data_IF_708394487615
#
_entry.id   IF_708394487615
#
_cell.length_a   1.000
_cell.length_b   1.000
_cell.length_c   1.000
_cell.angle_alpha   90.00
_cell.angle_beta   90.00
_cell.angle_gamma   90.00
#
_symmetry.space_group_name_H-M   'P 1'
#
loop_
_entity.id
_entity.type
_entity.pdbx_description
1 polymer ?
#
# COMPACT_ATOMS: atom_id res chain seq x y z
N UNK A 1 -0.72 26.00 43.47
CA UNK A 1 0.82 25.78 45.00
C UNK A 1 0.24 24.16 44.71
N UNK A 2 1.13 23.46 44.07
CA UNK A 2 2.59 23.21 43.97
C UNK A 2 2.35 21.76 45.24
N UNK A 3 2.75 20.63 44.70
CA UNK A 3 4.02 20.12 44.77
C UNK A 3 3.70 18.86 44.24
N UNK A 4 4.66 18.46 43.11
CA UNK A 4 5.36 17.04 43.33
C UNK A 4 4.88 16.07 43.10
N UNK A 5 4.61 15.05 41.40
CA UNK A 5 4.45 14.02 41.14
C UNK A 5 6.00 13.56 40.57
N UNK A 6 6.23 13.07 42.06
CA UNK A 6 7.86 11.96 41.59
C UNK A 6 7.31 10.73 41.26
N UNK A 7 7.59 10.23 39.99
CA UNK A 7 8.24 9.06 39.80
C UNK A 7 9.25 8.77 39.34
N UNK A 8 10.49 7.83 39.93
CA UNK A 8 11.87 7.70 39.53
C UNK A 8 12.02 6.73 38.73
N UNK A 9 13.09 7.68 37.54
CA UNK A 9 14.00 6.77 36.83
C UNK A 9 13.46 7.03 35.20
N UNK A 10 12.95 8.11 34.50
CA UNK A 10 13.72 8.79 33.70
C UNK A 10 13.34 10.19 32.62
N UNK A 11 13.91 11.05 32.96
CA UNK A 11 13.76 12.08 32.78
C UNK A 11 12.89 13.23 33.12
N UNK A 12 12.69 14.30 33.29
CA UNK A 12 12.33 15.70 33.58
C UNK A 12 11.30 16.08 32.57
N UNK A 13 9.98 16.12 32.59
CA UNK A 13 9.50 16.89 31.54
C UNK A 13 8.63 18.01 32.14
N UNK A 14 8.72 19.19 32.07
CA UNK A 14 8.23 20.45 32.55
C UNK A 14 7.21 20.49 31.55
N UNK A 15 5.94 20.73 32.60
CA UNK A 15 4.89 20.80 32.17
C UNK A 15 4.41 22.28 31.98
N UNK A 16 5.31 23.11 31.66
CA UNK A 16 5.35 24.26 31.42
C UNK A 16 6.42 25.13 30.58
N UNK A 17 6.11 24.72 29.12
CA UNK A 17 6.65 25.59 27.71
C UNK A 17 6.62 25.06 26.81
N UNK A 18 5.27 25.10 25.87
CA UNK A 18 4.93 25.48 24.76
C UNK A 18 5.70 24.13 23.59
N UNK A 19 4.44 23.01 22.66
CA UNK A 19 4.12 24.59 21.86
C UNK A 19 2.87 23.93 21.02
N UNK A 20 1.71 24.35 21.83
CA UNK A 20 0.33 23.80 20.81
C UNK A 20 0.62 25.04 20.05
N UNK A 21 1.19 24.87 18.68
CA UNK A 21 0.55 25.30 17.40
C UNK A 21 -0.69 25.44 17.29
N UNK A 22 -0.88 26.36 17.66
CA UNK A 22 -2.47 27.48 17.00
C UNK A 22 -2.90 26.71 15.50
N UNK A 23 -3.91 26.30 15.71
CA UNK A 23 -4.92 26.04 13.92
C UNK A 23 -4.36 26.94 13.17
N UNK A 24 -4.28 28.08 13.64
CA UNK A 24 -4.02 28.98 12.51
C UNK A 24 -2.06 28.97 11.21
N UNK A 25 -1.32 28.15 12.23
CA UNK A 25 0.35 28.31 11.94
C UNK A 25 0.30 27.03 11.01
N UNK A 26 -0.65 26.21 10.99
CA UNK A 26 -0.75 24.74 10.07
C UNK A 26 -1.07 25.31 8.51
N UNK A 27 -1.42 26.79 8.32
CA UNK A 27 -1.70 27.60 7.17
C UNK A 27 0.09 28.05 6.74
N UNK A 28 1.12 27.80 6.94
CA UNK A 28 1.89 28.39 5.95
C UNK A 28 3.55 27.89 6.44
N UNK A 29 3.45 26.51 5.72
CA UNK A 29 4.64 25.95 5.87
C UNK A 29 3.95 24.50 5.96
N UNK A 30 3.73 23.41 4.99
CA UNK A 30 4.68 23.90 3.50
C UNK A 30 3.36 23.83 2.30
N UNK A 31 3.52 24.61 1.30
CA UNK A 31 2.77 23.36 0.10
C UNK A 31 3.92 22.61 0.19
N UNK A 32 3.10 21.18 0.59
CA UNK A 32 3.87 19.89 0.38
C UNK A 32 3.18 19.57 -1.07
N UNK A 33 4.44 20.03 -2.01
CA UNK A 33 4.66 19.95 -3.17
C UNK A 33 4.25 17.63 -3.21
N UNK A 34 2.89 18.03 -3.34
CA UNK A 34 2.17 16.64 -3.62
C UNK A 34 2.98 16.19 -5.01
N UNK A 35 3.50 14.88 -5.05
CA UNK A 35 4.52 14.89 -5.89
C UNK A 35 3.53 13.73 -7.16
N UNK A 36 3.42 14.85 -8.24
CA UNK A 36 2.64 15.17 -9.61
C UNK A 36 2.60 13.37 -9.93
N UNK A 37 2.46 12.35 -9.52
CA UNK A 37 1.52 11.37 -9.76
C UNK A 37 1.74 11.46 -11.61
N UNK A 38 2.70 10.88 -12.13
CA UNK A 38 2.72 10.98 -13.70
C UNK A 38 1.42 9.78 -13.94
N UNK A 39 1.36 9.16 -13.19
CA UNK A 39 0.71 7.91 -13.20
C UNK A 39 -1.48 8.80 -13.10
N UNK A 40 -1.83 9.81 -13.12
CA UNK A 40 -2.59 10.28 -12.73
C UNK A 40 -3.21 11.64 -13.61
N UNK A 41 -2.04 11.76 -14.40
CA UNK A 41 -1.85 12.72 -15.50
C UNK A 41 -1.64 14.03 -14.95
N UNK A 42 -1.12 13.92 -13.47
CA UNK A 42 -0.27 15.05 -12.82
C UNK A 42 -1.17 16.14 -11.66
N UNK A 43 -2.58 14.83 -12.11
CA UNK A 43 -3.08 15.79 -10.49
C UNK A 43 -2.91 14.77 -9.25
N UNK A 44 -2.88 16.07 -7.90
CA UNK A 44 -2.43 15.42 -7.00
C UNK A 44 -2.30 13.55 -7.03
N UNK A 45 -1.99 13.27 -5.90
CA UNK A 45 -1.77 11.81 -5.51
C UNK A 45 -2.57 11.69 -4.65
N UNK A 46 -3.83 12.33 -4.29
CA UNK A 46 -4.97 11.25 -3.36
C UNK A 46 -5.08 10.14 -3.97
N UNK A 47 -5.43 9.17 -3.29
CA UNK A 47 -5.25 7.45 -4.06
C UNK A 47 -6.64 7.51 -5.01
N UNK A 48 -7.62 8.31 -4.85
CA UNK A 48 -9.00 8.20 -5.39
C UNK A 48 -8.28 7.89 -6.72
N UNK A 49 -7.24 8.03 -7.73
CA UNK A 49 -7.68 7.83 -9.04
C UNK A 49 -6.87 6.63 -9.13
N UNK A 50 -6.40 5.52 -8.39
CA UNK A 50 -6.02 4.61 -8.18
C UNK A 50 -7.10 3.78 -7.83
N UNK A 51 -8.15 4.22 -7.08
CA UNK A 51 -9.47 3.38 -6.66
C UNK A 51 -10.51 2.97 -7.56
N UNK A 52 -10.56 4.51 -8.59
CA UNK A 52 -11.21 4.19 -10.22
C UNK A 52 -10.94 3.25 -10.93
N UNK A 53 -10.02 2.60 -10.90
CA UNK A 53 -10.29 1.49 -11.64
C UNK A 53 -10.78 0.35 -11.75
N UNK A 54 -11.46 0.11 -13.11
CA UNK A 54 -12.52 -0.95 -13.38
C UNK A 54 -11.86 -2.40 -13.05
N UNK A 55 -12.77 -3.30 -12.17
CA UNK A 55 -12.19 -4.84 -11.67
C UNK A 55 -12.41 -5.15 -13.73
N UNK A 56 -12.00 -6.43 -13.81
CA UNK A 56 -12.23 -7.21 -14.99
C UNK A 56 -13.57 -8.00 -14.67
N UNK A 57 -13.97 -8.53 -15.83
CA UNK A 57 -15.52 -9.37 -15.67
C UNK A 57 -15.21 -10.47 -14.61
N UNK A 58 -16.14 -11.17 -13.91
CA UNK A 58 -16.19 -12.33 -12.87
C UNK A 58 -15.46 -13.39 -13.40
N UNK A 59 -15.65 -13.51 -15.21
CA UNK A 59 -15.51 -14.75 -16.26
C UNK A 59 -14.04 -14.54 -16.45
N UNK A 60 -13.29 -13.21 -16.69
CA UNK A 60 -12.26 -13.14 -16.75
C UNK A 60 -11.53 -13.26 -15.78
N UNK A 61 -11.36 -12.82 -14.46
CA UNK A 61 -10.83 -13.15 -12.77
C UNK A 61 -10.87 -14.52 -12.86
N UNK A 62 -12.23 -15.24 -13.14
CA UNK A 62 -12.11 -17.22 -12.89
C UNK A 62 -10.99 -17.52 -14.13
N UNK A 63 -11.06 -16.76 -15.75
CA UNK A 63 -9.80 -17.43 -16.18
C UNK A 63 -8.68 -17.13 -15.78
N UNK A 64 -8.37 -16.09 -15.06
CA UNK A 64 -7.20 -15.76 -14.76
C UNK A 64 -6.92 -16.73 -13.47
N UNK A 65 -7.44 -16.93 -12.52
CA UNK A 65 -7.12 -17.57 -11.34
C UNK A 65 -7.21 -19.11 -11.87
N UNK A 66 -7.91 -19.90 -12.69
CA UNK A 66 -7.67 -21.01 -12.81
C UNK A 66 -6.27 -21.40 -13.53
N UNK A 67 -5.87 -20.25 -14.11
CA UNK A 67 -4.52 -20.64 -15.02
C UNK A 67 -3.70 -20.42 -13.72
N UNK A 68 -3.71 -19.56 -13.49
CA UNK A 68 -2.81 -19.40 -11.84
C UNK A 68 -3.06 -20.58 -10.82
N UNK A 69 -3.75 -20.86 -10.68
CA UNK A 69 -3.67 -22.25 -9.88
C UNK A 69 -3.61 -23.44 -10.42
N UNK A 70 -3.36 -23.85 -11.41
CA UNK A 70 -3.16 -24.60 -12.26
C UNK A 70 -1.65 -24.37 -12.39
N UNK A 71 -0.87 -23.33 -12.59
CA UNK A 71 0.37 -23.38 -12.79
C UNK A 71 0.86 -23.52 -11.25
N UNK A 72 0.68 -23.26 -9.99
CA UNK A 72 0.77 -23.13 -8.72
C UNK A 72 0.16 -25.12 -8.38
N UNK A 73 -0.19 -25.73 -8.83
CA UNK A 73 -0.76 -27.07 -8.68
C UNK A 73 0.28 -28.28 -9.06
N UNK A 74 1.05 -27.50 -10.49
CA UNK A 74 2.13 -28.28 -11.16
C UNK A 74 3.43 -27.34 -10.46
N UNK A 75 3.88 -26.82 -9.81
CA UNK A 75 4.82 -26.62 -9.03
C UNK A 75 4.69 -26.90 -7.69
N UNK A 76 4.12 -28.03 -7.19
CA UNK A 76 3.57 -28.36 -5.77
C UNK A 76 3.54 -28.13 -5.06
N UNK A 77 2.41 -26.35 -5.26
CA UNK A 77 2.04 -26.09 -4.73
C UNK A 77 3.14 -24.75 -3.87
N UNK A 78 3.77 -24.78 -4.04
CA UNK A 78 5.03 -23.90 -3.28
C UNK A 78 5.31 -22.94 -3.18
N UNK A 79 5.25 -22.42 -1.80
CA UNK A 79 4.94 -20.79 -1.20
C UNK A 79 6.60 -20.10 -1.63
N UNK A 80 6.00 -18.94 -1.43
CA UNK A 80 7.17 -17.47 -2.01
C UNK A 80 7.67 -17.87 -0.56
N UNK A 81 9.10 -17.06 -0.21
CA UNK A 81 9.87 -16.94 0.55
C UNK A 81 9.51 -15.31 1.13
N UNK A 82 9.04 -15.17 2.25
CA UNK A 82 8.86 -13.46 2.59
C UNK A 82 9.41 -12.64 2.18
N UNK A 83 10.64 -12.31 2.08
CA UNK A 83 11.74 -11.59 1.13
C UNK A 83 10.92 -11.64 -0.27
N UNK A 84 10.73 -12.51 -1.02
CA UNK A 84 10.14 -12.21 -2.33
C UNK A 84 8.64 -11.94 -2.57
N UNK A 85 8.16 -12.12 -1.05
CA UNK A 85 6.49 -11.62 -0.86
C UNK A 85 6.44 -9.96 -1.26
N UNK A 86 7.51 -9.97 -0.19
CA UNK A 86 7.89 -8.40 -0.07
C UNK A 86 8.04 -7.63 -1.66
N UNK A 87 8.87 -8.26 -1.69
CA UNK A 87 9.66 -7.44 -3.58
C UNK A 87 8.14 -7.34 -4.37
N UNK A 88 7.37 -8.49 -4.37
CA UNK A 88 6.62 -8.96 -5.13
C UNK A 88 5.25 -7.64 -5.02
N UNK A 89 5.19 -7.70 -3.29
CA UNK A 89 4.27 -6.82 -2.82
C UNK A 89 4.59 -4.68 -3.14
N UNK A 90 5.55 -4.45 -3.30
CA UNK A 90 6.30 -3.77 -3.82
C UNK A 90 6.36 -2.95 -4.72
N UNK A 91 6.77 -3.82 -5.67
CA UNK A 91 6.14 -3.64 -6.94
C UNK A 91 4.96 -3.43 -7.97
N UNK A 92 4.04 -4.18 -6.91
CA UNK A 92 2.73 -3.42 -7.31
C UNK A 92 2.34 -2.65 -6.75
N UNK A 93 2.54 -2.48 -5.68
CA UNK A 93 2.05 -0.99 -4.83
C UNK A 93 2.74 0.32 -5.94
N UNK A 94 4.02 0.06 -6.53
CA UNK A 94 4.02 1.08 -7.26
C UNK A 94 3.38 1.14 -8.63
N UNK A 95 2.51 -0.01 -9.37
CA UNK A 95 1.80 -0.34 -10.59
C UNK A 95 0.70 0.66 -10.42
N UNK A 96 0.65 0.97 -11.89
CA UNK A 96 -0.90 1.78 -12.21
C UNK A 96 -1.96 1.17 -12.07
N UNK A 97 -2.24 0.10 -12.05
CA UNK A 97 -2.78 -1.29 -12.18
C UNK A 97 -3.56 -1.35 -10.51
N UNK A 98 -2.46 -0.98 -10.06
CA UNK A 98 -2.95 -0.98 -8.03
C UNK A 98 -4.06 -0.56 -7.14
N UNK A 99 -4.98 -0.96 -6.58
CA UNK A 99 -6.29 -0.48 -5.88
C UNK A 99 -5.77 -0.51 -4.58
N UNK A 100 -5.50 0.52 -4.14
CA UNK A 100 -5.26 0.62 -2.16
C UNK A 100 -6.59 0.39 -1.40
N UNK A 101 -7.75 0.87 -1.79
CA UNK A 101 -8.53 0.42 -1.07
C UNK A 101 -8.90 -1.23 -0.85
N UNK A 102 -8.58 -1.66 -2.18
CA UNK A 102 -9.07 -3.37 -1.86
C UNK A 102 -7.90 -4.61 -1.96
N UNK A 103 -6.59 -3.70 -1.85
CA UNK A 103 -5.47 -4.42 -1.72
C UNK A 103 -5.57 -5.31 -3.43
N UNK A 104 -5.81 -5.10 -4.34
CA UNK A 104 -6.30 -5.98 -5.56
C UNK A 104 -5.83 -5.44 -6.68
N UNK A 105 -5.51 -6.18 -7.81
CA UNK A 105 -4.67 -5.39 -8.79
C UNK A 105 -6.05 -5.39 -9.93
N UNK A 106 -6.24 -3.84 -10.52
CA UNK A 106 -7.61 -3.63 -11.32
C UNK A 106 -7.39 -4.02 -13.26
N UNK A 107 -5.75 -4.73 -13.27
CA UNK A 107 -5.75 -5.65 -14.51
C UNK A 107 -6.08 -7.30 -14.80
N UNK A 108 -5.29 -8.06 -13.86
CA UNK A 108 -6.08 -9.33 -13.20
C UNK A 108 -7.13 -9.97 -12.22
N UNK A 109 -7.71 -8.48 -11.60
CA UNK A 109 -8.76 -9.07 -10.04
C UNK A 109 -7.93 -9.52 -9.45
N UNK A 110 -6.56 -10.35 -9.06
CA UNK A 110 -6.50 -10.75 -7.93
C UNK A 110 -5.89 -9.76 -6.94
N UNK A 111 -5.98 -10.55 -5.70
CA UNK A 111 -5.76 -10.31 -4.30
C UNK A 111 -4.17 -10.36 -4.39
N UNK A 112 -3.40 -9.50 -3.34
CA UNK A 112 -1.99 -9.25 -3.93
C UNK A 112 -1.60 -9.82 -2.78
N UNK A 113 -2.25 -9.99 -1.54
CA UNK A 113 -1.58 -10.63 -0.64
C UNK A 113 -1.68 -12.02 -0.39
N UNK A 114 -2.32 -12.77 -1.21
CA UNK A 114 -2.65 -14.12 -1.62
C UNK A 114 -1.63 -14.31 -2.52
N UNK A 115 -2.04 -13.79 -3.85
CA UNK A 115 -0.93 -14.15 -5.45
C UNK A 115 0.80 -13.72 -5.11
N UNK A 116 1.12 -12.85 -3.80
CA UNK A 116 2.64 -13.45 -3.81
C UNK A 116 3.05 -13.99 -3.28
N UNK A 117 2.03 -15.13 -2.08
CA UNK A 117 2.56 -15.92 -1.78
C UNK A 117 2.88 -17.16 -2.22
N UNK A 118 2.23 -17.40 -4.14
CA UNK A 118 2.28 -18.42 -4.54
C UNK A 118 4.04 -18.18 -5.11
N UNK A 119 4.88 -19.25 -5.19
CA UNK A 119 6.19 -19.12 -5.82
C UNK A 119 6.03 -19.66 -7.41
N UNK A 120 4.89 -19.66 -7.68
CA UNK A 120 4.59 -20.10 -9.09
C UNK A 120 3.89 -18.26 -10.03
N UNK A 121 3.77 -17.49 -8.85
CA UNK A 121 2.82 -16.54 -9.39
C UNK A 121 3.70 -15.67 -10.30
N UNK A 122 2.97 -15.67 -11.92
CA UNK A 122 3.06 -14.48 -12.73
C UNK A 122 2.38 -13.44 -12.82
N UNK A 123 2.73 -12.34 -13.01
CA UNK A 123 2.36 -10.82 -13.34
C UNK A 123 1.86 -11.07 -14.91
N UNK A 124 0.62 -11.00 -15.36
CA UNK A 124 0.24 -11.23 -16.60
C UNK A 124 0.28 -10.16 -17.67
N UNK A 125 1.12 -8.93 -17.13
CA UNK A 125 1.36 -7.61 -17.73
C UNK A 125 3.29 -7.66 -17.50
N UNK A 126 3.87 -8.83 -16.93
CA UNK A 126 5.17 -9.19 -16.70
C UNK A 126 6.47 -8.18 -16.06
N UNK A 127 5.37 -7.64 -15.06
CA UNK A 127 6.61 -7.17 -13.81
C UNK A 127 6.74 -7.78 -12.73
N UNK A 128 6.43 -9.10 -12.52
CA UNK A 128 7.26 -9.74 -12.33
C UNK A 128 7.16 -11.64 -12.58
#
# INVERSE_FOLDING_TARGET
MWEECRGPGQNFIDCDQKDVKTEEEVKQSQEVQVPKCTFCNNQGCTGECRNKQKLPSKVEMAKNLTSATKEHVKSGLAHADTDLQKQRLEICQGCEFYIPQQDRCGKCGCYLKSKSTWKSSKCPIGKW
#
